data_IF_895403439910
#
_entry.id   IF_895403439910
#
_cell.length_a   1.000
_cell.length_b   1.000
_cell.length_c   1.000
_cell.angle_alpha   90.00
_cell.angle_beta   90.00
_cell.angle_gamma   90.00
#
_symmetry.space_group_name_H-M   'P 1'
#
loop_
_entity.id
_entity.type
_entity.pdbx_description
1 polymer ?
#
# COMPACT_ATOMS: atom_id res chain seq x y z
N UNK A 1 35.50 64.54 -0.33
CA UNK A 1 34.55 63.93 0.04
C UNK A 1 33.29 63.13 -0.84
N UNK A 2 32.73 63.54 -2.33
CA UNK A 2 32.01 63.43 -3.01
C UNK A 2 32.68 61.81 -3.94
N UNK A 3 34.20 61.46 -3.80
CA UNK A 3 34.28 59.79 -4.15
C UNK A 3 34.18 58.66 -3.35
N UNK A 4 34.18 59.16 -1.56
CA UNK A 4 33.88 58.22 -0.56
C UNK A 4 32.58 57.75 -1.01
N UNK A 5 31.38 58.31 -0.68
CA UNK A 5 29.98 58.48 -0.72
C UNK A 5 29.81 57.51 -2.06
N UNK A 6 30.43 57.60 -2.99
CA UNK A 6 29.73 56.58 -4.53
C UNK A 6 30.04 55.25 -3.67
N UNK A 7 31.73 55.01 -3.49
CA UNK A 7 31.72 53.94 -3.04
C UNK A 7 31.19 52.88 -2.61
N UNK A 8 30.62 53.69 -1.59
CA UNK A 8 29.56 53.66 -0.37
C UNK A 8 28.63 52.82 -0.95
N UNK A 9 27.62 53.82 -1.41
CA UNK A 9 26.51 53.13 -2.02
C UNK A 9 26.85 52.01 -3.07
N UNK A 10 27.73 51.98 -3.73
CA UNK A 10 27.78 50.83 -4.53
C UNK A 10 28.12 49.42 -3.83
N UNK A 11 28.76 49.53 -2.87
CA UNK A 11 28.96 48.50 -1.84
C UNK A 11 27.77 47.98 -1.37
N UNK A 12 27.00 48.72 -0.96
CA UNK A 12 25.47 48.39 -0.40
C UNK A 12 24.39 47.86 -1.27
N UNK A 13 24.72 48.54 -2.78
CA UNK A 13 24.27 47.56 -3.44
C UNK A 13 24.33 46.79 -4.23
N UNK A 14 25.79 46.10 -4.16
CA UNK A 14 26.60 44.76 -4.35
C UNK A 14 25.93 43.91 -3.06
N UNK A 15 26.20 44.44 -1.75
CA UNK A 15 25.27 43.77 -0.50
C UNK A 15 23.98 43.35 -0.56
N UNK A 16 23.03 44.19 -1.15
CA UNK A 16 21.61 44.21 -1.55
C UNK A 16 21.31 43.12 -2.04
N UNK A 17 22.16 43.20 -3.59
CA UNK A 17 21.99 42.12 -4.53
C UNK A 17 22.69 40.84 -4.37
N UNK A 18 23.09 40.61 -3.46
CA UNK A 18 23.87 39.62 -3.09
C UNK A 18 23.23 38.79 -1.80
N UNK A 19 22.17 39.50 -1.26
CA UNK A 19 21.10 39.21 -0.39
C UNK A 19 20.06 38.70 -0.80
N UNK A 20 19.69 39.20 -2.11
CA UNK A 20 17.92 38.94 -3.23
C UNK A 20 18.35 37.30 -3.78
N UNK A 21 19.68 37.52 -3.80
CA UNK A 21 19.67 35.99 -4.53
C UNK A 21 20.21 34.71 -3.52
N UNK A 22 20.08 34.78 -2.17
CA UNK A 22 19.42 34.03 -1.19
C UNK A 22 17.92 33.32 -1.34
N UNK A 23 17.16 33.75 -1.93
CA UNK A 23 15.95 32.69 -2.00
C UNK A 23 16.35 31.45 -1.59
N UNK A 24 15.45 31.13 -0.79
CA UNK A 24 15.52 29.85 -0.49
C UNK A 24 15.37 28.51 -1.59
N UNK A 25 17.09 28.37 -1.54
CA UNK A 25 16.26 27.19 -2.89
C UNK A 25 15.37 26.04 -1.76
N UNK A 26 14.40 25.58 -2.59
CA UNK A 26 13.88 24.64 -1.98
C UNK A 26 14.04 23.50 -3.32
N UNK A 27 14.33 22.19 -3.10
CA UNK A 27 14.81 21.45 -3.13
C UNK A 27 13.52 20.48 -3.96
N UNK A 28 12.08 20.95 -4.05
CA UNK A 28 10.89 20.35 -4.40
C UNK A 28 10.53 21.45 -4.61
N UNK A 29 9.82 21.37 -6.10
CA UNK A 29 8.94 22.37 -7.23
C UNK A 29 7.82 22.11 -7.60
N UNK A 30 6.61 22.15 -7.91
CA UNK A 30 5.36 21.98 -8.89
C UNK A 30 4.90 23.07 -9.58
N UNK A 31 4.78 22.82 -11.14
CA UNK A 31 4.40 23.89 -11.31
C UNK A 31 2.72 23.18 -12.49
N UNK A 32 1.77 23.98 -12.00
CA UNK A 32 1.26 25.41 -11.38
C UNK A 32 1.85 25.12 -10.15
N UNK A 33 2.08 26.16 -9.07
CA UNK A 33 2.07 26.32 -7.94
C UNK A 33 0.44 25.63 -7.38
N UNK A 34 -0.46 26.10 -8.16
CA UNK A 34 -1.79 25.28 -7.49
C UNK A 34 -2.14 24.57 -8.80
N UNK A 35 -1.60 23.62 -8.60
CA UNK A 35 -2.61 22.84 -9.26
C UNK A 35 -3.77 22.03 -9.66
N UNK A 36 -4.79 22.07 -10.63
CA UNK A 36 -5.50 21.95 -11.00
C UNK A 36 -5.96 20.28 -11.50
N UNK A 37 -6.99 19.97 -10.63
CA UNK A 37 -7.02 18.42 -11.22
C UNK A 37 -7.70 18.39 -12.30
N UNK A 38 -7.15 17.21 -13.06
CA UNK A 38 -7.53 16.71 -14.65
C UNK A 38 -6.52 17.50 -15.57
N UNK A 39 -5.67 18.14 -15.16
CA UNK A 39 -4.29 19.12 -15.89
C UNK A 39 -2.72 18.82 -15.22
N UNK A 40 -2.08 18.55 -16.47
CA UNK A 40 -0.60 18.16 -16.38
C UNK A 40 -0.01 19.14 -15.26
N UNK A 41 0.48 18.52 -14.27
CA UNK A 41 1.52 19.17 -13.92
C UNK A 41 3.29 18.59 -13.46
N UNK A 42 4.08 19.74 -14.11
CA UNK A 42 5.21 19.61 -14.01
C UNK A 42 6.32 19.64 -12.38
N UNK A 43 6.77 18.26 -11.80
CA UNK A 43 8.08 18.56 -10.86
C UNK A 43 9.08 18.46 -11.10
N UNK A 44 9.95 19.29 -10.58
CA UNK A 44 11.26 19.62 -10.71
C UNK A 44 11.83 19.69 -9.06
N UNK A 45 12.55 18.22 -8.71
CA UNK A 45 13.51 18.22 -7.47
C UNK A 45 15.07 18.05 -7.61
N UNK A 46 15.76 18.67 -6.81
CA UNK A 46 17.11 19.19 -6.71
C UNK A 46 17.67 18.43 -5.97
N UNK A 47 18.14 17.24 -6.22
CA UNK A 47 18.42 16.36 -5.04
C UNK A 47 19.88 16.65 -4.17
N UNK A 48 20.77 17.29 -4.65
CA UNK A 48 21.75 18.33 -4.30
C UNK A 48 21.68 19.52 -2.85
N UNK A 49 20.44 19.40 -2.47
CA UNK A 49 19.72 20.22 -1.59
C UNK A 49 19.18 19.13 -0.57
N UNK A 50 19.36 17.87 -0.47
CA UNK A 50 18.74 16.89 -0.19
C UNK A 50 19.82 15.64 0.52
N UNK A 51 19.37 14.64 1.72
CA UNK A 51 20.00 14.02 1.72
C UNK A 51 20.23 12.38 0.21
N UNK A 52 19.88 13.21 -0.66
CA UNK A 52 20.02 11.81 -1.76
C UNK A 52 20.81 12.73 -2.37
N UNK A 53 22.01 14.18 -2.25
CA UNK A 53 22.68 14.59 -2.68
C UNK A 53 23.92 13.68 -3.65
N UNK A 54 23.76 12.70 -3.20
CA UNK A 54 25.45 12.05 -3.48
C UNK A 54 24.75 10.79 -4.78
N UNK A 55 23.40 10.46 -4.63
CA UNK A 55 23.02 9.46 -5.44
C UNK A 55 22.97 10.02 -6.74
N UNK A 56 23.63 8.56 -7.55
CA UNK A 56 23.64 9.21 -9.16
C UNK A 56 22.11 8.97 -10.12
N UNK A 57 21.12 8.08 -9.28
CA UNK A 57 20.21 7.60 -9.74
C UNK A 57 18.55 7.93 -9.00
N UNK A 58 17.82 8.69 -8.90
CA UNK A 58 17.04 8.90 -8.50
C UNK A 58 15.52 8.50 -9.06
N UNK A 59 14.78 8.07 -8.20
CA UNK A 59 13.39 7.24 -8.14
C UNK A 59 12.07 8.45 -7.43
N UNK A 60 11.17 8.61 -8.00
CA UNK A 60 9.96 9.20 -7.42
C UNK A 60 8.76 8.37 -7.72
N UNK A 61 7.86 8.14 -6.35
CA UNK A 61 6.78 8.58 -6.76
C UNK A 61 5.76 9.36 -6.04
N UNK A 62 4.46 9.50 -7.47
CA UNK A 62 3.59 10.62 -6.94
C UNK A 62 2.28 10.09 -6.19
N UNK A 63 1.48 10.15 -5.30
CA UNK A 63 0.39 9.78 -4.75
C UNK A 63 -0.43 10.81 -4.49
N UNK A 64 -1.31 10.32 -5.28
CA UNK A 64 -2.92 10.85 -5.41
C UNK A 64 -3.89 10.52 -4.22
N UNK A 65 -5.06 11.72 -3.59
CA UNK A 65 -5.95 11.23 -3.00
C UNK A 65 -7.25 11.29 -3.69
N UNK A 66 -7.63 10.23 -4.11
CA UNK A 66 -8.92 10.07 -5.30
C UNK A 66 -9.79 8.87 -4.65
N UNK A 67 -11.04 9.86 -4.82
CA UNK A 67 -12.23 8.91 -3.99
C UNK A 67 -12.14 8.04 -2.45
N UNK A 68 -11.50 8.88 -1.64
CA UNK A 68 -11.04 8.70 -0.70
C UNK A 68 -10.17 7.60 -0.61
N UNK A 69 -9.26 6.99 -1.28
CA UNK A 69 -8.03 6.04 -1.59
C UNK A 69 -7.15 7.29 -1.84
N UNK A 70 -5.96 6.34 -1.55
CA UNK A 70 -4.40 6.55 -2.30
C UNK A 70 -4.57 5.71 -3.39
N UNK A 71 -3.96 6.23 -4.41
CA UNK A 71 -3.14 5.62 -5.51
C UNK A 71 -1.64 6.13 -5.62
N UNK A 72 -0.97 5.88 -5.93
CA UNK A 72 0.09 5.70 -6.29
C UNK A 72 0.94 5.08 -8.10
N UNK A 73 2.04 5.91 -8.31
CA UNK A 73 2.28 6.02 -9.66
C UNK A 73 4.03 6.44 -9.37
N UNK A 74 4.36 5.35 -10.43
CA UNK A 74 6.52 6.15 -10.58
C UNK A 74 6.65 7.04 -11.55
N UNK A 75 7.09 8.27 -10.78
CA UNK A 75 7.30 9.49 -11.87
C UNK A 75 8.56 8.85 -12.46
N UNK A 76 8.78 9.15 -13.83
CA UNK A 76 8.96 9.06 -15.00
C UNK A 76 10.22 10.35 -14.79
N UNK A 77 11.32 10.30 -14.08
CA UNK A 77 11.92 11.12 -13.73
C UNK A 77 13.32 11.60 -14.61
N UNK A 78 13.64 12.68 -15.08
CA UNK A 78 14.62 12.77 -16.34
C UNK A 78 15.35 14.21 -15.89
N UNK A 79 16.55 13.61 -15.88
CA UNK A 79 17.55 14.63 -15.22
C UNK A 79 18.09 15.47 -16.00
N UNK A 80 17.96 17.00 -16.14
CA UNK A 80 18.19 18.12 -16.51
C UNK A 80 18.80 19.04 -15.73
N UNK A 81 20.19 19.05 -16.07
CA UNK A 81 20.88 20.25 -15.65
C UNK A 81 21.53 19.49 -14.22
N UNK A 82 21.38 20.03 -13.43
CA UNK A 82 21.15 19.80 -11.49
C UNK A 82 19.79 19.71 -10.90
N UNK A 83 18.59 19.26 -11.58
CA UNK A 83 17.19 18.88 -11.42
C UNK A 83 17.11 17.69 -11.72
N UNK A 84 16.27 16.90 -11.52
CA UNK A 84 15.60 15.69 -11.95
C UNK A 84 14.18 16.39 -12.08
N UNK A 85 13.29 16.00 -13.31
CA UNK A 85 11.76 16.33 -13.60
C UNK A 85 11.05 15.44 -14.28
N UNK A 86 9.68 15.27 -13.83
CA UNK A 86 8.59 14.79 -14.81
C UNK A 86 7.34 15.28 -14.61
N UNK A 87 6.77 15.03 -15.99
CA UNK A 87 5.13 15.53 -15.74
C UNK A 87 4.38 14.01 -15.47
N UNK A 88 3.35 14.40 -14.93
CA UNK A 88 2.07 13.63 -14.89
C UNK A 88 0.99 14.31 -15.07
N UNK A 89 -0.39 13.76 -15.26
CA UNK A 89 -1.26 14.40 -15.17
C UNK A 89 -2.31 13.90 -14.43
N UNK A 90 -2.61 15.01 -13.52
CA UNK A 90 -3.47 14.99 -11.88
C UNK A 90 -4.84 14.54 -12.07
N UNK A 91 -5.50 13.41 -11.66
CA UNK A 91 -6.31 12.90 -11.81
C UNK A 91 -7.84 13.64 -11.67
N UNK A 92 -8.69 14.04 -12.55
CA UNK A 92 -9.91 14.87 -11.88
C UNK A 92 -10.53 14.66 -10.73
N UNK A 93 -10.41 13.88 -10.18
CA UNK A 93 -11.05 13.40 -8.53
C UNK A 93 -9.98 13.36 -7.61
N UNK A 94 -8.66 13.99 -7.91
CA UNK A 94 -7.48 13.79 -6.67
C UNK A 94 -7.99 15.18 -6.25
N UNK A 95 -7.83 15.10 -4.84
CA UNK A 95 -7.74 16.16 -3.94
C UNK A 95 -6.44 16.70 -3.73
N UNK A 96 -5.62 15.86 -3.51
CA UNK A 96 -4.18 15.99 -2.64
C UNK A 96 -3.24 15.19 -3.62
N UNK A 97 -2.52 15.62 -4.18
CA UNK A 97 -0.79 15.00 -4.98
C UNK A 97 0.31 15.27 -3.58
N UNK A 98 1.07 13.63 -3.60
CA UNK A 98 2.22 13.85 -2.76
C UNK A 98 3.41 13.27 -3.40
N UNK A 99 4.45 13.76 -3.28
CA UNK A 99 5.30 13.19 -3.73
C UNK A 99 6.43 12.39 -2.68
N UNK A 100 7.50 11.58 -3.55
CA UNK A 100 8.60 10.90 -2.48
C UNK A 100 9.45 10.83 -3.62
N UNK A 101 10.89 10.44 -3.24
CA UNK A 101 12.26 10.47 -3.72
C UNK A 101 12.76 9.59 -2.93
N UNK A 102 13.73 8.68 -3.89
CA UNK A 102 14.63 7.82 -3.47
C UNK A 102 15.23 6.99 -3.85
N UNK A 103 16.95 6.27 -3.35
CA UNK A 103 17.52 6.06 -4.28
C UNK A 103 18.15 4.51 -3.07
N UNK A 104 18.08 3.62 -3.79
CA UNK A 104 18.51 2.49 -2.77
C UNK A 104 17.37 2.30 -1.76
N UNK A 105 18.24 2.36 -0.75
CA UNK A 105 17.56 2.81 1.09
C UNK A 105 17.45 3.93 1.85
N UNK A 106 17.66 4.96 1.07
CA UNK A 106 17.88 6.70 0.98
C UNK A 106 16.37 6.78 0.65
N UNK A 107 15.44 7.98 1.60
CA UNK A 107 14.90 8.12 0.77
C UNK A 107 14.22 9.82 1.16
N UNK A 108 13.55 10.36 0.78
CA UNK A 108 13.38 12.07 0.75
C UNK A 108 11.95 12.41 0.63
N UNK A 109 11.06 12.63 1.83
CA UNK A 109 10.31 12.66 1.78
C UNK A 109 9.31 14.55 1.64
N UNK A 110 10.72 14.67 2.16
CA UNK A 110 10.10 16.48 2.32
C UNK A 110 10.33 16.88 3.79
N UNK A 111 11.09 16.47 4.61
CA UNK A 111 10.73 16.54 5.59
C UNK A 111 9.68 17.19 6.59
N UNK A 112 9.56 17.98 7.71
CA UNK A 112 8.22 18.66 8.15
C UNK A 112 7.59 19.36 7.15
N UNK A 113 7.68 19.88 5.80
CA UNK A 113 7.10 20.65 5.20
C UNK A 113 6.59 19.56 4.02
N UNK A 114 6.81 18.30 4.11
CA UNK A 114 6.62 17.20 3.11
C UNK A 114 6.36 17.60 1.52
N UNK A 115 6.61 16.83 0.51
CA UNK A 115 6.19 17.29 -1.15
C UNK A 115 4.93 17.30 -1.25
N UNK A 116 3.80 17.93 -0.76
CA UNK A 116 2.41 17.75 -0.55
C UNK A 116 1.86 19.23 -1.21
N UNK A 117 0.71 18.55 -2.17
CA UNK A 117 0.04 19.99 -2.38
C UNK A 117 -1.51 19.55 -2.21
N UNK A 118 -2.06 20.32 -1.87
CA UNK A 118 -3.91 20.17 -2.01
C UNK A 118 -4.15 20.22 -4.00
N UNK A 119 -5.09 19.98 -4.74
CA UNK A 119 -5.81 20.27 -5.59
C UNK A 119 -6.83 20.85 -5.61
N UNK A 120 -6.65 21.70 -6.67
CA UNK A 120 -8.18 22.64 -7.07
C UNK A 120 -9.40 22.15 -8.54
N UNK A 121 -10.30 22.35 -8.39
CA UNK A 121 -11.27 22.42 -9.47
C UNK A 121 -11.02 23.63 -10.02
N UNK A 122 -11.50 23.61 -11.49
CA UNK A 122 -11.49 24.79 -12.57
C UNK A 122 -11.95 26.44 -11.69
N UNK A 123 -12.69 26.08 -10.80
CA UNK A 123 -13.30 27.46 -10.06
C UNK A 123 -12.38 27.95 -8.60
N UNK A 124 -11.14 27.13 -8.53
CA UNK A 124 -10.12 27.71 -7.43
C UNK A 124 -10.12 27.32 -6.61
N UNK A 125 -11.20 26.04 -6.32
CA UNK A 125 -11.97 25.47 -4.75
C UNK A 125 -11.20 24.04 -5.10
N UNK A 126 -10.99 23.76 -3.17
CA UNK A 126 -10.02 22.82 -2.89
C UNK A 126 -11.08 21.49 -3.12
N UNK A 127 -10.69 20.61 -3.61
CA UNK A 127 -11.41 19.34 -4.09
C UNK A 127 -11.78 18.99 -2.59
N UNK A 128 -13.35 18.02 -2.78
CA UNK A 128 -13.76 17.40 -1.71
C UNK A 128 -12.73 16.14 -0.70
N UNK A 129 -12.34 16.99 0.27
CA UNK A 129 -11.54 15.97 1.72
C UNK A 129 -9.90 15.97 1.29
N UNK A 130 -10.13 17.08 0.93
CA UNK A 130 -8.31 17.45 0.52
C UNK A 130 -7.81 17.99 1.98
N UNK A 131 -8.72 18.27 2.85
CA UNK A 131 -8.29 19.00 4.46
C UNK A 131 -8.29 17.99 5.23
N UNK A 132 -8.99 17.02 5.16
CA UNK A 132 -8.51 15.22 5.52
C UNK A 132 -8.00 14.70 5.24
N UNK A 133 -7.04 14.11 3.89
CA UNK A 133 -6.08 13.89 3.13
C UNK A 133 -4.90 14.35 3.55
N UNK A 134 -4.63 15.86 3.73
CA UNK A 134 -4.17 16.10 4.53
C UNK A 134 -3.00 16.13 5.88
N UNK A 135 -4.08 16.10 6.50
CA UNK A 135 -3.58 15.46 7.94
C UNK A 135 -3.54 14.04 7.71
N UNK A 136 -4.24 13.59 7.56
CA UNK A 136 -4.18 11.51 7.55
C UNK A 136 -2.81 10.95 6.66
N UNK A 137 -2.17 12.27 5.88
CA UNK A 137 -0.90 11.66 5.83
C UNK A 137 0.60 11.97 6.40
N UNK A 138 -0.12 12.74 7.62
CA UNK A 138 0.46 13.10 8.35
C UNK A 138 0.46 12.65 10.13
N UNK A 139 -0.67 11.86 10.23
CA UNK A 139 -1.46 11.18 11.54
C UNK A 139 -0.87 9.40 11.61
N UNK A 140 -0.20 9.48 12.66
CA UNK A 140 0.51 8.38 12.63
C UNK A 140 -0.98 6.93 13.28
N UNK A 141 -2.06 7.75 13.83
CA UNK A 141 -2.70 7.22 14.32
C UNK A 141 -4.23 6.84 13.26
N UNK A 142 -4.21 7.22 11.97
CA UNK A 142 -4.84 7.64 10.71
C UNK A 142 -4.44 6.39 9.57
N UNK A 143 -4.80 5.61 8.96
CA UNK A 143 -4.07 5.53 7.93
C UNK A 143 -3.20 6.21 7.18
N UNK A 144 -2.18 6.12 7.11
CA UNK A 144 -0.79 6.72 6.08
C UNK A 144 -0.40 5.92 5.39
N UNK A 145 0.12 6.87 4.41
CA UNK A 145 1.34 6.04 3.15
C UNK A 145 2.24 5.45 4.08
N UNK A 146 2.56 4.10 3.05
CA UNK A 146 3.49 3.45 4.03
C UNK A 146 5.12 4.26 3.69
N UNK A 147 6.00 4.09 4.57
CA UNK A 147 6.67 4.81 5.36
C UNK A 147 6.69 6.27 4.62
N UNK A 148 5.64 6.85 4.77
CA UNK A 148 5.74 8.34 4.64
C UNK A 148 5.83 9.51 5.50
N UNK A 149 5.11 8.86 7.04
CA UNK A 149 4.81 9.17 7.80
C UNK A 149 5.95 9.48 8.60
N UNK A 150 7.16 10.26 8.85
CA UNK A 150 7.92 10.51 9.00
C UNK A 150 8.08 10.71 10.97
N UNK A 151 9.01 10.92 11.71
CA UNK A 151 8.86 11.69 13.22
C UNK A 151 8.68 13.20 12.79
N UNK A 152 9.59 13.85 11.96
CA UNK A 152 9.88 14.96 11.62
C UNK A 152 8.48 15.48 11.17
N UNK A 153 7.25 14.42 10.41
CA UNK A 153 6.92 15.23 9.36
C UNK A 153 5.12 14.47 10.17
N UNK A 154 5.70 14.07 11.67
CA UNK A 154 4.18 14.07 12.23
C UNK A 154 3.45 14.87 13.16
N UNK A 155 2.09 14.84 12.97
CA UNK A 155 0.96 15.60 13.58
C UNK A 155 0.49 15.30 14.66
N UNK A 156 -0.07 15.34 15.82
CA UNK A 156 -0.45 14.83 17.09
C UNK A 156 -2.06 15.11 16.77
N UNK A 157 -2.38 13.58 17.34
CA UNK A 157 -4.47 13.94 17.53
C UNK A 157 -4.72 15.16 17.46
N UNK A 158 -4.56 15.86 18.49
CA UNK A 158 -5.58 17.64 18.51
C UNK A 158 -5.36 18.09 16.66
N UNK A 159 -3.96 18.20 16.43
CA UNK A 159 -3.94 18.92 15.18
C UNK A 159 -4.43 18.37 13.87
N UNK A 160 -4.71 16.85 14.25
CA UNK A 160 -5.28 15.89 13.02
C UNK A 160 -7.09 16.23 13.34
N UNK A 161 -7.78 16.30 14.23
CA UNK A 161 -8.80 16.94 14.51
C UNK A 161 -9.40 17.85 14.19
N UNK A 162 -8.45 19.20 14.16
CA UNK A 162 -8.26 20.60 13.22
C UNK A 162 -8.86 20.57 11.95
N UNK A 163 -7.70 19.44 11.50
CA UNK A 163 -7.78 19.08 9.68
C UNK A 163 -9.53 18.65 9.55
N UNK A 164 -10.07 17.49 10.23
CA UNK A 164 -11.14 17.16 10.01
C UNK A 164 -12.32 18.47 9.99
N UNK A 165 -11.90 19.24 10.98
CA UNK A 165 -12.77 19.78 11.56
C UNK A 165 -12.94 21.31 10.41
N UNK A 166 -12.10 21.78 9.77
CA UNK A 166 -11.83 22.44 8.93
C UNK A 166 -12.31 21.70 7.37
N UNK A 167 -12.16 20.44 7.12
CA UNK A 167 -12.68 19.79 6.34
C UNK A 167 -14.32 20.29 6.60
N UNK A 168 -14.77 19.65 7.64
CA UNK A 168 -16.87 20.44 7.70
C UNK A 168 -16.72 21.45 7.53
N UNK A 169 -16.12 22.34 7.98
CA UNK A 169 -16.08 24.03 7.74
C UNK A 169 -16.53 24.40 6.51
N UNK A 170 -15.52 23.67 5.47
CA UNK A 170 -15.32 24.26 3.92
C UNK A 170 -16.53 23.22 3.22
N UNK A 171 -16.55 21.99 3.35
CA UNK A 171 -17.36 20.84 3.04
C UNK A 171 -18.80 20.10 4.35
N UNK A 172 -19.56 20.88 4.22
CA UNK A 172 -20.07 20.23 5.30
C UNK A 172 -20.90 18.65 4.70
N UNK A 173 -21.07 18.52 3.41
CA UNK A 173 -21.54 17.39 2.72
C UNK A 173 -20.00 16.14 3.04
N UNK A 174 -19.22 16.31 3.97
CA UNK A 174 -17.99 15.71 3.63
C UNK A 174 -18.54 14.61 5.38
N UNK A 175 -19.26 14.97 6.03
CA UNK A 175 -19.39 14.35 7.77
C UNK A 175 -19.53 12.96 6.83
N UNK A 176 -20.48 12.04 5.86
CA UNK A 176 -20.29 10.93 5.50
C UNK A 176 -18.75 10.69 5.70
N UNK A 177 -17.83 11.31 5.13
CA UNK A 177 -16.66 10.62 5.12
C UNK A 177 -15.58 11.01 5.93
N UNK A 178 -15.91 11.81 7.02
CA UNK A 178 -15.13 12.37 7.65
C UNK A 178 -15.58 11.51 9.15
N UNK A 179 -16.80 11.12 9.29
CA UNK A 179 -17.07 10.38 10.70
C UNK A 179 -16.20 9.24 11.55
N UNK A 180 -16.19 8.13 10.54
CA UNK A 180 -15.52 7.34 10.74
C UNK A 180 -14.25 7.78 11.22
N UNK A 181 -13.35 8.17 10.86
CA UNK A 181 -12.34 9.06 11.26
C UNK A 181 -11.90 9.81 12.44
N UNK A 182 -13.25 10.71 12.68
CA UNK A 182 -13.44 11.66 13.69
C UNK A 182 -13.87 10.58 14.90
N UNK A 183 -14.75 9.80 14.81
CA UNK A 183 -15.26 8.40 16.06
C UNK A 183 -13.99 8.05 16.07
N UNK A 184 -12.53 7.45 15.78
CA UNK A 184 -11.44 6.85 15.69
C UNK A 184 -10.59 7.51 16.69
N UNK A 185 -10.43 8.84 16.72
CA UNK A 185 -9.69 10.11 17.25
C UNK A 185 -10.68 10.26 18.34
N UNK A 186 -11.42 10.69 18.67
CA UNK A 186 -12.31 10.85 19.54
C UNK A 186 -12.30 9.79 21.04
N UNK A 187 -12.90 8.73 20.70
CA UNK A 187 -12.64 7.63 21.34
C UNK A 187 -11.49 7.05 21.95
N UNK A 188 -10.37 7.84 20.98
CA UNK A 188 -8.87 7.50 21.41
C UNK A 188 -8.57 8.33 22.95
N UNK A 189 -8.89 10.03 22.47
CA UNK A 189 -8.35 10.90 23.55
C UNK A 189 -9.47 10.74 24.31
N UNK A 190 -10.58 10.62 24.51
CA UNK A 190 -11.64 10.77 25.33
C UNK A 190 -12.59 9.63 25.86
N UNK A 191 -11.47 8.81 25.71
CA UNK A 191 -12.53 7.24 26.42
C UNK A 191 -13.73 6.80 26.81
N UNK A 192 -15.01 7.46 25.87
CA UNK A 192 -16.48 7.19 26.03
C UNK A 192 -17.11 8.44 26.66
N UNK A 193 -16.61 9.40 26.95
CA UNK A 193 -16.80 10.65 26.85
C UNK A 193 -17.84 11.43 25.76
N UNK A 194 -17.44 10.89 24.80
CA UNK A 194 -17.77 11.28 23.44
C UNK A 194 -18.88 10.11 22.64
N UNK A 195 -18.79 8.93 23.40
CA UNK A 195 -20.10 8.17 22.79
C UNK A 195 -21.37 8.46 22.19
N UNK A 196 -22.05 9.38 22.95
CA UNK A 196 -23.25 10.26 22.75
C UNK A 196 -23.16 10.94 21.25
N UNK A 197 -22.16 11.74 20.84
CA UNK A 197 -21.48 12.10 19.94
C UNK A 197 -21.35 11.25 18.78
N UNK A 198 -20.62 10.54 18.87
CA UNK A 198 -19.98 9.44 18.25
C UNK A 198 -21.84 8.49 17.51
N UNK A 199 -22.21 8.21 18.50
CA UNK A 199 -23.64 7.92 18.10
C UNK A 199 -24.44 8.42 17.12
N UNK A 200 -24.82 9.73 16.97
CA UNK A 200 -25.34 10.78 16.62
C UNK A 200 -24.59 10.84 15.09
N UNK A 201 -23.65 10.22 15.12
CA UNK A 201 -22.96 10.82 13.19
C UNK A 201 -23.31 9.40 12.50
N UNK A 202 -23.46 7.83 13.73
CA UNK A 202 -24.08 6.74 13.17
C UNK A 202 -25.35 6.91 12.86
N UNK A 203 -26.34 7.75 13.81
CA UNK A 203 -27.74 7.87 13.12
C UNK A 203 -27.73 8.56 12.14
N UNK A 204 -27.10 9.79 11.68
CA UNK A 204 -26.81 11.09 10.72
C UNK A 204 -26.92 9.70 9.56
N UNK A 205 -25.43 8.52 9.38
CA UNK A 205 -25.47 7.69 8.07
C UNK A 205 -26.40 7.00 8.09
N UNK A 206 -27.50 6.49 9.25
CA UNK A 206 -28.26 5.59 8.69
C UNK A 206 -28.96 6.09 8.02
N UNK A 207 -29.48 7.12 8.01
CA UNK A 207 -30.95 8.21 8.04
C UNK A 207 -30.65 8.82 6.61
N UNK A 208 -29.36 8.61 5.67
CA UNK A 208 -29.29 9.25 4.47
C UNK A 208 -29.53 7.90 3.66
N UNK A 209 -30.50 8.60 2.73
CA UNK A 209 -31.19 7.76 1.79
C UNK A 209 -30.16 6.99 0.78
N UNK A 210 -29.22 7.78 -0.24
CA UNK A 210 -28.26 7.23 -0.95
C UNK A 210 -26.99 6.99 -0.25
N UNK A 211 -26.31 6.26 0.70
CA UNK A 211 -25.47 5.79 1.22
C UNK A 211 -24.64 4.30 0.34
N UNK A 212 -23.91 4.53 1.01
CA UNK A 212 -23.12 3.38 0.04
C UNK A 212 -22.74 1.86 1.15
N UNK A 213 -22.69 1.41 0.65
CA UNK A 213 -22.37 -0.04 1.61
C UNK A 213 -21.01 0.11 2.41
N UNK A 214 -19.95 0.63 2.19
CA UNK A 214 -18.24 1.18 2.66
C UNK A 214 -19.04 2.07 3.25
N UNK A 215 -19.34 2.81 3.50
CA UNK A 215 -19.95 3.86 4.58
C UNK A 215 -20.39 3.62 5.85
N UNK A 216 -21.66 2.39 5.35
CA UNK A 216 -22.50 1.59 6.48
C UNK A 216 -21.44 0.77 7.14
N UNK A 217 -20.87 -0.40 6.67
CA UNK A 217 -19.80 -0.74 7.07
C UNK A 217 -18.83 0.10 7.99
N UNK A 218 -18.40 1.01 7.85
CA UNK A 218 -17.81 2.20 8.90
C UNK A 218 -18.89 2.68 9.94
N UNK A 219 -19.58 2.66 9.82
CA UNK A 219 -21.02 2.88 10.78
C UNK A 219 -20.85 1.26 11.54
N UNK A 220 -21.18 0.52 10.93
CA UNK A 220 -21.10 -0.61 12.05
C UNK A 220 -19.41 -1.07 12.74
N UNK A 221 -18.84 -0.99 12.31
CA UNK A 221 -17.23 -0.83 13.07
C UNK A 221 -17.33 0.24 13.97
N UNK A 222 -17.92 1.29 14.08
CA UNK A 222 -17.90 2.48 14.87
C UNK A 222 -19.12 1.89 16.23
N UNK A 223 -20.09 1.40 15.82
CA UNK A 223 -21.52 0.95 16.81
C UNK A 223 -20.71 -0.42 17.53
N UNK A 224 -20.25 -1.34 16.45
CA UNK A 224 -19.82 -2.53 17.31
C UNK A 224 -18.37 -2.58 18.05
N UNK A 225 -17.49 -1.73 17.38
CA UNK A 225 -16.11 -1.52 17.69
C UNK A 225 -15.57 -0.65 18.23
N UNK A 226 -15.65 0.21 18.31
CA UNK A 226 -15.64 1.50 19.12
C UNK A 226 -16.57 1.93 20.37
N UNK A 227 -17.71 2.69 20.10
CA UNK A 227 -18.63 2.68 21.19
C UNK A 227 -19.20 1.37 21.77
N UNK A 228 -19.18 0.08 21.15
CA UNK A 228 -19.85 -1.45 21.59
C UNK A 228 -21.24 -1.02 22.10
N UNK A 229 -21.96 -0.42 20.88
CA UNK A 229 -23.36 -0.35 21.21
C UNK A 229 -24.27 -1.60 19.75
N UNK A 230 -24.50 -2.69 20.85
CA UNK A 230 -24.67 -3.89 20.28
C UNK A 230 -26.67 -3.65 19.50
N UNK A 231 -27.00 -2.70 20.37
CA UNK A 231 -28.22 -2.12 19.29
C UNK A 231 -28.47 -1.70 18.00
N UNK A 232 -27.43 -0.52 18.25
CA UNK A 232 -26.91 0.12 16.64
C UNK A 232 -26.17 -0.51 15.88
N UNK A 233 -25.89 -1.22 16.11
CA UNK A 233 -24.60 -2.35 15.71
C UNK A 233 -25.86 -3.37 14.93
N UNK A 234 -26.84 -3.92 15.55
CA UNK A 234 -27.72 -4.71 14.63
C UNK A 234 -28.38 -3.56 13.87
N UNK A 235 -28.79 -2.40 14.24
CA UNK A 235 -29.48 -1.83 13.44
C UNK A 235 -28.50 -1.54 11.46
N UNK A 236 -27.60 -1.15 12.31
CA UNK A 236 -27.13 -0.98 10.73
C UNK A 236 -26.68 -2.26 9.55
N UNK A 237 -26.24 -2.87 10.90
CA UNK A 237 -26.38 -4.21 10.08
C UNK A 237 -27.55 -4.83 9.46
N UNK A 238 -28.80 -4.68 10.06
CA UNK A 238 -29.99 -5.13 9.06
C UNK A 238 -30.26 -4.35 8.25
N UNK A 239 -29.89 -2.93 7.58
CA UNK A 239 -30.45 -2.04 7.21
C UNK A 239 -29.05 -2.48 5.36
N UNK A 240 -27.95 -2.83 5.80
CA UNK A 240 -26.79 -3.11 4.88
C UNK A 240 -27.31 -4.75 4.02
N UNK A 241 -27.57 -5.54 5.27
CA UNK A 241 -28.09 -6.76 4.26
C UNK A 241 -29.67 -6.20 3.29
N UNK A 242 -30.22 -5.17 3.78
CA UNK A 242 -31.15 -5.17 3.11
C UNK A 242 -31.00 -4.39 1.87
N UNK A 243 -30.28 -3.64 1.79
CA UNK A 243 -29.78 -2.53 0.94
C UNK A 243 -28.93 -3.32 0.03
N UNK A 244 -28.00 -4.14 0.67
CA UNK A 244 -26.73 -4.93 -0.01
C UNK A 244 -26.84 -5.90 0.04
N UNK A 245 -27.85 -7.20 -0.63
CA UNK A 245 -28.35 -8.63 0.08
C UNK A 245 -26.94 -9.58 -0.91
N UNK A 246 -26.39 -9.15 -1.76
CA UNK A 246 -25.24 -9.12 -2.17
C UNK A 246 -24.10 -8.82 -2.16
N UNK A 247 -23.96 -7.79 -1.11
CA UNK A 247 -22.97 -6.90 -0.74
C UNK A 247 -21.60 -7.57 -0.20
N UNK A 248 -20.94 -6.65 0.52
CA UNK A 248 -19.34 -7.34 1.34
C UNK A 248 -19.70 -7.97 2.82
N UNK A 249 -21.40 -7.30 3.51
CA UNK A 249 -21.40 -8.07 4.19
C UNK A 249 -21.88 -9.34 4.15
N UNK A 250 -23.04 -9.53 3.14
CA UNK A 250 -23.48 -10.59 2.81
C UNK A 250 -22.14 -11.83 2.47
N UNK A 251 -21.01 -11.35 1.75
CA UNK A 251 -20.02 -12.20 1.27
C UNK A 251 -19.65 -12.56 2.43
N UNK A 252 -18.96 -11.54 3.95
CA UNK A 252 -17.90 -12.03 4.74
C UNK A 252 -19.03 -13.27 5.61
N UNK A 253 -20.25 -12.73 5.46
CA UNK A 253 -21.35 -13.75 6.50
C UNK A 253 -21.15 -15.01 5.43
N UNK A 254 -21.14 -15.46 4.52
CA UNK A 254 -21.25 -16.37 3.64
C UNK A 254 -19.65 -17.37 4.34
N UNK A 255 -18.75 -16.47 3.92
CA UNK A 255 -17.62 -16.77 4.05
C UNK A 255 -17.60 -17.43 5.53
N UNK A 256 -18.16 -17.48 6.77
CA UNK A 256 -18.03 -17.34 7.92
C UNK A 256 -18.95 -18.48 7.79
N UNK A 257 -19.73 -18.98 6.77
CA UNK A 257 -20.49 -20.00 6.47
C UNK A 257 -20.00 -21.60 6.17
N UNK A 258 -19.46 -21.03 5.45
CA UNK A 258 -18.35 -22.18 4.79
C UNK A 258 -17.42 -22.56 5.30
N UNK A 259 -16.23 -21.52 6.09
CA UNK A 259 -15.43 -22.11 7.19
C UNK A 259 -16.13 -23.06 8.45
N UNK A 260 -16.81 -23.12 8.59
CA UNK A 260 -17.30 -23.93 9.57
C UNK A 260 -17.22 -25.07 9.36
N UNK A 261 -17.83 -25.57 7.83
CA UNK A 261 -18.20 -27.18 7.49
C UNK A 261 -16.80 -27.36 7.42
N UNK A 262 -16.38 -28.77 8.41
CA UNK A 262 -15.47 -29.33 8.47
C UNK A 262 -14.54 -30.04 7.54
N UNK A 263 -15.41 -30.87 6.83
CA UNK A 263 -15.16 -31.66 5.54
C UNK A 263 -14.68 -30.76 4.10
N UNK A 264 -13.05 -31.05 4.17
CA UNK A 264 -13.27 -30.04 2.88
C UNK A 264 -13.52 -30.58 1.60
N UNK A 265 -14.69 -31.95 1.14
CA UNK A 265 -15.13 -32.56 -0.02
C UNK A 265 -16.65 -31.77 0.30
N UNK A 266 -16.96 -31.69 1.27
CA UNK A 266 -18.43 -30.94 1.05
C UNK A 266 -17.94 -29.12 1.34
N UNK A 267 -16.73 -28.48 1.47
CA UNK A 267 -16.83 -27.11 0.94
C UNK A 267 -16.57 -27.07 -0.50
N UNK A 268 -16.23 -28.09 -1.26
CA UNK A 268 -15.94 -27.45 -2.10
C UNK A 268 -17.04 -27.34 -3.73
N UNK A 269 -18.25 -27.89 -3.45
CA UNK A 269 -19.44 -27.03 -3.90
C UNK A 269 -19.94 -25.86 -3.52
N UNK A 270 -19.76 -25.79 -1.84
CA UNK A 270 -20.34 -24.54 -1.42
C UNK A 270 -19.19 -23.83 -1.99
N UNK A 271 -17.71 -23.43 -1.99
CA UNK A 271 -17.20 -22.43 -2.59
C UNK A 271 -17.48 -22.10 -4.03
N UNK A 272 -17.94 -23.12 -4.91
CA UNK A 272 -18.31 -22.67 -6.03
C UNK A 272 -19.26 -21.97 -6.52
N UNK A 273 -20.54 -22.44 -5.51
CA UNK A 273 -21.77 -21.84 -5.21
C UNK A 273 -21.65 -20.23 -4.64
N UNK A 274 -20.68 -20.24 -3.95
CA UNK A 274 -19.94 -18.70 -3.24
C UNK A 274 -19.38 -17.99 -4.24
N UNK A 275 -18.69 -18.48 -5.04
CA UNK A 275 -17.92 -17.76 -6.33
C UNK A 275 -18.81 -17.34 -7.63
N UNK A 276 -20.13 -18.17 -7.68
CA UNK A 276 -21.11 -17.45 -8.10
C UNK A 276 -22.00 -16.71 -7.64
N UNK A 277 -22.46 -16.37 -6.64
CA UNK A 277 -22.56 -15.23 -6.16
C UNK A 277 -22.13 -13.87 -6.26
N UNK A 278 -20.53 -14.08 -5.52
CA UNK A 278 -19.85 -13.34 -5.23
C UNK A 278 -18.52 -13.22 -5.95
N UNK A 279 -18.39 -13.25 -7.30
CA UNK A 279 -17.20 -12.82 -8.35
C UNK A 279 -16.40 -12.21 -7.55
N UNK A 280 -14.98 -12.98 -7.85
CA UNK A 280 -13.67 -12.64 -7.04
C UNK A 280 -13.72 -10.70 -7.90
N UNK A 281 -13.89 -10.65 -9.01
CA UNK A 281 -13.63 -9.45 -9.88
C UNK A 281 -14.20 -8.46 -9.39
N UNK A 282 -15.83 -8.47 -8.49
CA UNK A 282 -16.54 -7.69 -8.21
C UNK A 282 -16.00 -7.43 -6.45
N UNK A 283 -15.08 -7.42 -6.18
CA UNK A 283 -14.32 -7.56 -4.78
C UNK A 283 -13.05 -7.40 -4.54
N UNK A 284 -12.21 -7.38 -5.89
CA UNK A 284 -10.80 -7.07 -6.04
C UNK A 284 -10.26 -5.78 -4.78
N UNK A 285 -10.95 -4.81 -5.15
CA UNK A 285 -10.88 -4.06 -4.27
C UNK A 285 -11.49 -3.25 -3.04
N UNK A 286 -11.83 -4.54 -2.37
CA UNK A 286 -12.63 -4.36 -0.91
C UNK A 286 -11.90 -5.72 -0.29
N UNK A 287 -10.87 -5.99 0.68
CA UNK A 287 -10.58 -6.96 1.45
C UNK A 287 -10.98 -6.38 2.75
N UNK A 288 -11.58 -7.11 3.37
CA UNK A 288 -12.16 -7.46 5.04
C UNK A 288 -11.45 -8.36 5.50
N UNK A 289 -11.25 -8.06 6.95
CA UNK A 289 -10.98 -9.17 7.82
C UNK A 289 -11.25 -10.23 7.72
N UNK A 290 -12.23 -10.45 7.21
CA UNK A 290 -13.01 -11.56 7.29
C UNK A 290 -12.45 -12.66 5.68
N UNK A 291 -12.36 -11.82 5.04
CA UNK A 291 -11.80 -12.54 3.16
C UNK A 291 -10.31 -12.55 3.38
N UNK A 292 -10.00 -11.60 3.71
CA UNK A 292 -8.42 -12.22 4.13
C UNK A 292 -8.10 -12.90 4.80
N UNK A 293 -8.80 -13.65 5.98
CA UNK A 293 -8.74 -14.24 6.73
C UNK A 293 -8.85 -15.57 6.58
N UNK A 294 -10.36 -15.69 5.90
CA UNK A 294 -10.93 -16.95 6.36
C UNK A 294 -11.23 -17.50 4.77
N UNK A 295 -11.35 -16.76 3.88
CA UNK A 295 -11.53 -17.13 2.36
C UNK A 295 -10.33 -18.08 2.12
N UNK A 296 -9.36 -17.42 2.03
CA UNK A 296 -7.87 -18.01 2.31
C UNK A 296 -7.53 -19.28 2.33
N UNK A 297 -8.38 -19.69 3.27
CA UNK A 297 -8.36 -21.12 4.09
C UNK A 297 -9.30 -21.75 3.64
N UNK A 298 -10.19 -21.35 2.94
CA UNK A 298 -11.33 -22.14 2.51
C UNK A 298 -10.92 -22.83 1.28
N UNK A 299 -10.27 -21.98 0.66
CA UNK A 299 -9.46 -22.45 -0.54
C UNK A 299 -8.40 -23.55 -0.90
N UNK A 300 -7.54 -23.12 0.58
CA UNK A 300 -6.43 -23.98 0.97
C UNK A 300 -7.10 -25.68 1.38
N UNK A 301 -7.97 -25.48 2.27
CA UNK A 301 -8.59 -26.92 2.26
C UNK A 301 -9.32 -27.44 0.98
N UNK A 302 -9.93 -26.76 0.46
CA UNK A 302 -10.48 -27.46 -0.88
C UNK A 302 -9.41 -28.02 -2.06
N UNK A 303 -8.28 -26.78 -1.76
CA UNK A 303 -7.53 -26.86 -3.16
C UNK A 303 -6.24 -28.75 -2.62
N UNK A 304 -5.74 -28.23 -1.67
CA UNK A 304 -4.66 -29.21 -0.63
C UNK A 304 -5.67 -30.60 -0.56
N UNK A 305 -6.54 -30.77 -0.09
CA UNK A 305 -6.88 -32.31 -0.21
C UNK A 305 -6.77 -33.18 -1.41
N UNK A 306 -7.03 -32.55 -3.00
CA UNK A 306 -6.75 -33.79 -4.06
C UNK A 306 -5.38 -33.78 -4.44
N UNK A 307 -4.19 -32.96 -3.92
CA UNK A 307 -3.11 -32.51 -4.69
C UNK A 307 -2.51 -33.64 -3.78
N UNK A 308 -2.54 -33.59 -2.09
CA UNK A 308 -2.26 -34.84 -1.09
C UNK A 308 -2.36 -36.02 -1.33
N UNK A 309 -3.99 -36.70 -1.55
CA UNK A 309 -4.37 -37.45 -1.40
C UNK A 309 -4.29 -38.42 -2.86
N UNK A 310 -4.04 -37.46 -3.77
CA UNK A 310 -4.58 -37.98 -5.45
C UNK A 310 -3.65 -37.30 -6.66
N UNK A 311 -2.64 -36.26 -5.86
CA UNK A 311 -1.51 -35.67 -6.81
C UNK A 311 -2.33 -34.79 -7.88
N UNK A 312 -3.37 -34.38 -7.67
CA UNK A 312 -4.38 -33.67 -8.48
C UNK A 312 -4.14 -32.25 -8.04
N UNK A 313 -3.77 -31.51 -9.46
CA UNK A 313 -3.54 -30.40 -9.50
C UNK A 313 -4.75 -29.51 -10.25
N UNK A 314 -6.05 -29.67 -10.72
CA UNK A 314 -6.95 -29.37 -11.19
C UNK A 314 -7.59 -28.87 -10.51
N UNK A 315 -8.12 -28.08 -9.18
CA UNK A 315 -8.77 -27.44 -8.25
C UNK A 315 -7.60 -26.12 -7.84
N UNK A 316 -6.45 -26.37 -8.23
CA UNK A 316 -5.01 -25.18 -7.89
C UNK A 316 -5.28 -25.02 -9.36
N UNK A 317 -5.36 -24.72 -10.02
CA UNK A 317 -5.03 -24.47 -11.50
C UNK A 317 -6.61 -23.65 -12.06
N UNK A 318 -7.78 -24.16 -11.34
CA UNK A 318 -8.96 -23.66 -10.92
C UNK A 318 -9.01 -22.26 -10.28
N UNK A 319 -8.76 -22.72 -9.46
CA UNK A 319 -8.99 -21.53 -8.30
C UNK A 319 -7.56 -20.44 -8.22
N UNK A 320 -6.52 -20.77 -8.18
CA UNK A 320 -5.60 -19.57 -8.06
C UNK A 320 -5.75 -18.69 -7.74
N UNK A 321 -6.14 -18.05 -8.99
CA UNK A 321 -6.52 -16.24 -9.43
C UNK A 321 -7.69 -16.11 -8.42
N UNK A 322 -8.46 -16.42 -7.56
CA UNK A 322 -9.37 -16.53 -6.93
C UNK A 322 -8.93 -16.41 -5.37
N UNK A 323 -7.58 -16.86 -4.80
CA UNK A 323 -7.34 -17.14 -3.95
C UNK A 323 -7.16 -15.32 -3.47
N UNK A 324 -7.21 -14.83 -2.05
CA UNK A 324 -6.82 -13.52 -1.54
C UNK A 324 -5.21 -13.60 -1.73
N UNK A 325 -4.44 -12.72 -2.25
CA UNK A 325 -2.88 -12.29 -2.32
C UNK A 325 -2.47 -12.50 -1.40
N UNK A 326 -2.82 -11.73 0.33
CA UNK A 326 -2.03 -11.81 1.43
C UNK A 326 -2.39 -13.99 1.79
N UNK A 327 -2.71 -14.34 1.28
CA UNK A 327 -2.98 -16.00 1.82
C UNK A 327 -1.94 -16.66 0.60
N UNK A 328 -2.11 -16.60 -0.37
CA UNK A 328 -0.44 -17.18 -1.49
C UNK A 328 0.78 -17.43 -0.64
N UNK A 329 1.22 -16.72 0.34
CA UNK A 329 2.02 -16.58 0.80
C UNK A 329 1.91 -18.18 1.43
N UNK A 330 0.95 -18.01 2.44
CA UNK A 330 0.45 -19.25 3.08
C UNK A 330 0.07 -20.24 2.17
N UNK A 331 -0.40 -20.68 1.16
CA UNK A 331 -0.32 -21.39 0.16
C UNK A 331 1.02 -22.37 -0.13
N UNK A 332 1.85 -21.49 -0.49
CA UNK A 332 3.19 -21.58 -0.76
C UNK A 332 4.10 -22.71 0.55
N UNK A 333 4.08 -21.86 2.10
CA UNK A 333 4.10 -22.09 3.21
C UNK A 333 3.53 -24.05 3.31
N UNK A 334 2.26 -24.08 3.29
CA UNK A 334 1.50 -25.43 3.64
C UNK A 334 2.23 -26.36 2.34
N UNK A 335 2.27 -26.03 1.20
CA UNK A 335 1.90 -26.71 0.07
C UNK A 335 3.45 -27.11 -0.30
N UNK A 336 4.57 -26.43 -0.14
CA UNK A 336 6.00 -26.39 -0.90
C UNK A 336 6.66 -26.52 0.55
N UNK A 337 7.10 -25.50 1.78
CA UNK A 337 7.75 -25.02 2.85
C UNK A 337 7.58 -26.35 3.59
N UNK A 338 6.25 -26.36 4.39
CA UNK A 338 6.42 -27.57 5.07
C UNK A 338 6.82 -29.15 4.39
N UNK A 339 6.49 -29.37 3.34
CA UNK A 339 6.33 -30.99 2.70
C UNK A 339 7.77 -31.29 2.53
N UNK A 340 8.49 -29.96 1.99
CA UNK A 340 10.22 -30.25 1.61
C UNK A 340 10.75 -30.27 3.15
N UNK A 341 10.54 -29.62 3.82
CA UNK A 341 11.19 -29.21 5.21
C UNK A 341 10.85 -30.82 5.82
N UNK A 342 9.99 -31.18 6.06
CA UNK A 342 9.71 -32.65 7.20
C UNK A 342 9.89 -33.70 5.82
N UNK A 343 10.69 -33.12 5.00
CA UNK A 343 10.62 -34.83 3.55
C UNK A 343 9.55 -35.44 3.33
N UNK A 344 8.38 -34.80 3.21
CA UNK A 344 7.05 -35.37 3.19
C UNK A 344 6.88 -35.47 1.45
N UNK A 345 7.83 -34.56 1.00
CA UNK A 345 7.69 -34.42 -0.84
C UNK A 345 8.87 -34.29 -1.22
N UNK A 346 9.83 -34.53 -2.36
CA UNK A 346 10.97 -34.11 -2.85
C UNK A 346 10.65 -33.00 -3.73
N UNK A 347 11.61 -32.29 -4.13
CA UNK A 347 11.72 -31.09 -4.91
C UNK A 347 10.63 -31.50 -6.28
N UNK A 348 11.02 -32.31 -6.94
CA UNK A 348 10.41 -32.22 -7.92
C UNK A 348 8.71 -32.67 -8.17
N UNK A 349 8.63 -33.29 -6.95
CA UNK A 349 7.00 -33.55 -6.50
C UNK A 349 6.59 -32.07 -6.07
N UNK A 350 7.09 -30.69 -5.56
CA UNK A 350 6.30 -29.76 -5.38
C UNK A 350 6.11 -29.03 -6.34
N UNK A 351 7.71 -28.66 -7.28
CA UNK A 351 7.66 -28.17 -8.51
C UNK A 351 6.38 -27.42 -9.47
N UNK A 352 5.64 -28.19 -9.72
CA UNK A 352 4.53 -27.68 -10.34
C UNK A 352 3.30 -26.56 -10.00
N UNK A 353 3.11 -27.00 -8.74
CA UNK A 353 2.58 -26.32 -7.77
C UNK A 353 3.29 -24.99 -7.24
N UNK A 354 4.54 -25.08 -6.76
CA UNK A 354 5.73 -24.00 -6.64
C UNK A 354 5.57 -23.19 -7.58
N UNK A 355 5.57 -23.35 -8.46
CA UNK A 355 5.92 -22.21 -9.62
C UNK A 355 4.52 -21.52 -9.89
N UNK A 356 3.78 -22.32 -10.00
CA UNK A 356 2.06 -22.09 -10.21
C UNK A 356 2.21 -20.68 -9.03
N UNK A 357 1.92 -21.33 -7.95
CA UNK A 357 1.75 -20.21 -6.68
C UNK A 357 2.80 -19.05 -6.75
N UNK A 358 4.49 -19.30 -6.68
CA UNK A 358 5.52 -18.28 -6.79
C UNK A 358 4.64 -17.39 -7.79
N UNK A 359 4.49 -17.74 -9.30
CA UNK A 359 4.14 -16.84 -10.52
C UNK A 359 3.04 -16.03 -9.93
N UNK A 360 2.35 -16.67 -9.73
CA UNK A 360 0.52 -15.54 -8.80
C UNK A 360 1.25 -14.35 -7.76
N UNK A 361 1.73 -14.85 -6.84
CA UNK A 361 2.25 -13.95 -6.28
C UNK A 361 3.25 -13.05 -6.62
N UNK A 362 4.24 -13.18 -7.35
CA UNK A 362 5.24 -12.38 -8.08
C UNK A 362 4.19 -11.56 -9.10
N UNK A 363 3.45 -11.80 -9.45
CA UNK A 363 2.99 -11.10 -11.04
C UNK A 363 1.63 -10.38 -11.14
N UNK A 364 0.75 -11.36 -9.84
CA UNK A 364 -0.40 -10.46 -9.95
C UNK A 364 -0.23 -8.79 -9.84
N UNK A 365 -1.18 -7.79 -9.90
CA UNK A 365 -1.02 -6.89 -9.51
C UNK A 365 -1.28 -6.29 -8.01
N UNK A 366 -1.45 -5.59 -7.41
CA UNK A 366 -1.37 -4.56 -6.44
C UNK A 366 -3.38 -4.44 -6.67
N UNK A 367 -4.15 -5.44 -5.60
CA UNK A 367 -5.38 -5.28 -4.78
C UNK A 367 -5.87 -4.99 -3.59
N UNK A 368 -6.70 -3.96 -3.36
CA UNK A 368 -6.80 -3.42 -2.24
C UNK A 368 -6.85 -2.12 -1.64
N UNK A 369 -7.80 -1.46 -0.67
CA UNK A 369 -7.55 -0.02 -0.45
C UNK A 369 -6.52 0.37 0.90
N UNK A 370 -6.41 -0.44 1.11
CA UNK A 370 -5.52 -0.06 2.49
C UNK A 370 -3.83 0.35 2.47
N UNK A 371 -3.33 -0.56 1.59
CA UNK A 371 -2.15 0.39 1.03
C UNK A 371 -1.94 0.14 -0.53
N UNK A 372 -0.81 1.56 -0.59
CA UNK A 372 -0.88 1.65 -1.70
C UNK A 372 0.99 1.64 -2.54
N UNK A 373 1.16 1.37 -3.06
CA UNK A 373 2.63 1.30 -3.50
C UNK A 373 2.85 1.66 -5.24
N UNK A 374 3.32 2.16 -5.77
CA UNK A 374 3.57 2.39 -7.24
C UNK A 374 4.05 1.05 -7.53
N UNK A 375 4.57 0.69 -8.89
CA UNK A 375 4.70 -0.57 -9.40
C UNK A 375 6.26 -1.19 -8.90
N UNK A 376 7.09 -0.01 -8.75
CA UNK A 376 8.37 -0.61 -8.25
C UNK A 376 8.74 -0.56 -6.60
N UNK A 377 7.62 0.06 -5.68
CA UNK A 377 7.17 -0.25 -4.56
C UNK A 377 6.57 -1.34 -4.59
N UNK A 378 5.53 -1.95 -4.84
CA UNK A 378 4.99 -2.74 -4.71
C UNK A 378 6.15 -4.03 -5.20
N UNK A 379 7.08 -4.22 -6.45
CA UNK A 379 7.78 -5.13 -6.56
C UNK A 379 8.98 -4.64 -5.57
N UNK A 380 9.07 -4.02 -4.73
CA UNK A 380 10.43 -4.16 -3.70
C UNK A 380 9.63 -4.42 -2.77
N UNK A 381 8.66 -4.26 -2.28
CA UNK A 381 7.28 -4.79 -1.01
C UNK A 381 7.23 -6.66 -1.13
N UNK A 382 7.06 -7.00 -2.42
CA UNK A 382 6.71 -8.24 -2.38
C UNK A 382 8.51 -8.93 -2.02
N UNK A 383 9.28 -8.71 -2.93
CA UNK A 383 10.96 -9.03 -2.45
C UNK A 383 11.47 -8.89 -1.11
N UNK A 384 10.80 -8.26 -0.43
CA UNK A 384 11.15 -7.45 0.98
C UNK A 384 10.03 -9.10 2.10
N UNK A 385 8.68 -8.97 1.12
CA UNK A 385 7.86 -10.02 2.22
C UNK A 385 8.06 -11.27 1.84
N UNK A 386 8.34 -11.49 0.79
CA UNK A 386 8.21 -13.11 0.27
C UNK A 386 9.58 -13.43 0.13
N UNK A 387 10.80 -12.61 0.45
CA UNK A 387 12.27 -13.22 0.39
C UNK A 387 12.48 -14.83 0.94
N UNK A 388 11.70 -15.11 2.55
CA UNK A 388 12.04 -16.76 2.44
C UNK A 388 11.45 -17.49 1.83
N UNK A 389 10.00 -17.35 1.04
CA UNK A 389 9.42 -17.91 -0.10
C UNK A 389 10.50 -18.07 -1.16
N UNK A 390 11.01 -16.85 -1.63
CA UNK A 390 11.89 -16.76 -3.14
C UNK A 390 12.93 -17.47 -2.70
N UNK A 391 13.85 -17.61 -1.42
CA UNK A 391 14.73 -18.68 -1.35
C UNK A 391 14.42 -19.99 -1.28
N UNK A 392 13.59 -20.13 -0.61
CA UNK A 392 12.98 -21.79 -0.97
C UNK A 392 12.40 -22.02 -2.40
N UNK A 393 11.94 -21.26 -3.67
CA UNK A 393 11.62 -21.65 -4.69
C UNK A 393 12.92 -21.49 -5.32
N UNK A 394 14.04 -20.84 -4.96
CA UNK A 394 15.83 -20.63 -5.76
C UNK A 394 15.94 -22.42 -5.42
N UNK A 395 15.66 -23.08 -4.17
CA UNK A 395 15.88 -23.89 -3.93
C UNK A 395 15.36 -25.16 -4.82
N UNK A 396 14.16 -25.11 -4.89
CA UNK A 396 13.48 -26.17 -5.72
C UNK A 396 13.87 -25.72 -7.07
N UNK A 397 14.07 -25.03 -7.66
CA UNK A 397 14.88 -24.88 -8.53
C UNK A 397 15.93 -25.50 -9.45
N UNK A 398 16.73 -24.99 -8.31
CA UNK A 398 18.22 -25.41 -8.34
C UNK A 398 18.19 -27.09 -8.19
N UNK A 399 17.62 -27.70 -7.33
CA UNK A 399 17.48 -29.03 -6.96
C UNK A 399 17.05 -29.41 -8.34
N UNK A 400 15.86 -29.44 -8.85
CA UNK A 400 15.36 -29.88 -10.27
C UNK A 400 16.06 -29.61 -11.89
N UNK A 401 17.14 -28.99 -11.63
CA UNK A 401 18.02 -28.82 -12.69
C UNK A 401 17.65 -27.03 -13.09
N UNK A 402 16.99 -26.26 -13.12
CA UNK A 402 16.78 -24.99 -13.44
C UNK A 402 17.64 -23.74 -12.46
N UNK A 403 19.17 -24.24 -12.57
CA UNK A 403 20.25 -23.56 -11.87
C UNK A 403 20.13 -22.24 -12.16
N UNK A 404 20.02 -21.96 -13.29
CA UNK A 404 19.98 -20.17 -14.04
C UNK A 404 19.03 -19.69 -13.39
N UNK A 405 17.79 -19.94 -13.82
CA UNK A 405 16.61 -19.45 -12.87
C UNK A 405 16.73 -19.01 -11.64
N UNK A 406 17.29 -20.25 -10.80
CA UNK A 406 17.19 -20.00 -9.58
C UNK A 406 18.44 -18.70 -9.00
N UNK A 407 19.37 -18.84 -9.95
CA UNK A 407 20.37 -17.97 -9.44
C UNK A 407 20.24 -16.94 -9.94
N UNK A 408 18.88 -16.29 -11.08
CA UNK A 408 18.29 -15.07 -10.98
C UNK A 408 17.77 -14.39 -9.91
N UNK A 409 16.63 -15.25 -9.19
CA UNK A 409 16.01 -15.15 -8.00
C UNK A 409 16.71 -14.56 -7.24
N UNK A 410 18.15 -15.23 -6.82
CA UNK A 410 19.10 -15.06 -5.66
C UNK A 410 19.68 -13.75 -5.93
N UNK A 411 19.93 -13.32 -6.93
CA UNK A 411 20.49 -12.10 -7.46
C UNK A 411 19.67 -10.91 -7.32
N UNK A 412 18.74 -10.94 -7.61
CA UNK A 412 17.23 -10.16 -6.93
C UNK A 412 17.01 -9.55 -6.13
N UNK A 413 17.56 -10.65 -5.05
CA UNK A 413 17.28 -10.75 -3.78
C UNK A 413 18.54 -10.13 -2.74
N UNK A 414 19.35 -10.23 -3.44
CA UNK A 414 21.06 -10.38 -2.99
C UNK A 414 21.17 -8.22 -2.71
N UNK A 415 21.00 -7.61 -3.95
CA UNK A 415 20.87 -6.35 -3.98
C UNK A 415 19.94 -5.62 -3.16
N UNK A 416 18.99 -6.23 -2.61
CA UNK A 416 17.85 -5.91 -1.42
C UNK A 416 18.36 -6.38 0.20
N UNK A 417 19.20 -7.14 0.05
CA UNK A 417 19.18 -7.63 1.12
C UNK A 417 20.63 -7.96 1.72
N UNK A 418 21.63 -7.72 3.08
CA UNK A 418 22.51 -8.35 3.25
C UNK A 418 22.03 -9.42 4.15
N UNK A 419 22.08 -10.52 3.42
CA UNK A 419 22.30 -11.84 4.17
C UNK A 419 23.19 -12.41 4.64
N UNK A 420 23.12 -12.46 6.04
CA UNK A 420 24.56 -12.76 7.14
C UNK A 420 23.86 -14.41 7.35
N UNK A 421 22.76 -14.99 6.66
CA UNK A 421 23.02 -16.55 6.85
C UNK A 421 23.90 -17.49 5.96
N UNK A 422 24.85 -18.10 6.63
CA UNK A 422 25.10 -19.12 6.09
C UNK A 422 24.45 -19.84 4.99
N UNK A 423 23.26 -20.07 5.39
CA UNK A 423 22.57 -21.26 4.67
C UNK A 423 22.15 -20.45 2.84
N UNK A 424 21.82 -19.44 2.89
CA UNK A 424 21.80 -18.73 1.69
C UNK A 424 23.28 -18.09 0.97
N UNK A 425 24.33 -17.76 1.88
CA UNK A 425 25.16 -17.73 1.08
C UNK A 425 26.42 -19.61 0.70
N UNK A 426 25.73 -20.21 0.93
CA UNK A 426 26.13 -21.58 0.98
C UNK A 426 25.64 -22.06 -1.00
N UNK A 427 24.18 -21.75 -0.72
CA UNK A 427 23.42 -21.71 -1.91
C UNK A 427 23.80 -21.10 -2.75
N UNK A 428 23.98 -19.48 -2.80
CA UNK A 428 24.54 -18.84 -3.72
C UNK A 428 25.53 -19.30 -4.13
N UNK A 429 26.48 -19.38 -3.83
CA UNK A 429 27.96 -20.36 -4.28
C UNK A 429 27.87 -21.41 -4.61
N UNK A 430 27.22 -22.16 -4.69
CA UNK A 430 26.88 -23.61 -5.38
C UNK A 430 26.29 -22.85 -6.89
N UNK A 431 24.92 -22.14 -6.75
CA UNK A 431 24.88 -21.46 -7.58
C UNK A 431 25.27 -20.98 -9.20
N UNK A 432 26.32 -20.13 -8.49
CA UNK A 432 27.52 -19.52 -9.33
C UNK A 432 28.40 -20.02 -9.95
N UNK A 433 28.72 -21.36 -8.84
CA UNK A 433 29.85 -22.62 -9.39
C UNK A 433 28.84 -22.82 -10.71
N UNK A 434 28.03 -23.75 -10.37
CA UNK A 434 26.80 -24.25 -11.52
C UNK A 434 26.71 -23.82 -12.89
N UNK A 435 26.74 -22.71 -12.58
CA UNK A 435 26.64 -21.34 -13.71
C UNK A 435 27.84 -20.46 -14.34
N UNK A 436 29.04 -21.29 -14.34
CA UNK A 436 30.41 -20.96 -14.57
C UNK A 436 31.08 -19.55 -13.53
N UNK A 437 30.80 -19.03 -12.92
CA UNK A 437 31.17 -17.88 -12.37
C UNK A 437 32.40 -17.97 -11.44
N UNK A 438 33.33 -18.71 -11.82
CA UNK A 438 33.81 -19.20 -10.56
C UNK A 438 34.78 -18.31 -10.31
N UNK A 439 34.91 -17.32 -10.67
CA UNK A 439 36.09 -16.22 -10.57
C UNK A 439 34.98 -14.93 -9.16
N UNK A 440 34.38 -15.20 -9.28
CA UNK A 440 33.49 -14.39 -8.15
C UNK A 440 33.30 -15.15 -6.82
N UNK A 441 34.02 -16.85 -6.85
CA UNK A 441 33.27 -17.12 -5.23
C UNK A 441 33.69 -17.05 -4.56
N UNK A 442 35.10 -15.97 -4.26
CA UNK A 442 36.66 -15.89 -3.29
C UNK A 442 36.31 -14.38 -2.15
N UNK A 443 35.57 -13.17 -2.70
CA UNK A 443 35.80 -12.48 -2.27
C UNK A 443 34.15 -12.58 -0.92
N UNK A 444 33.19 -13.13 -1.14
CA UNK A 444 32.32 -13.58 -0.69
C UNK A 444 32.33 -14.36 1.02
N UNK A 445 33.36 -14.79 1.27
CA UNK A 445 34.11 -15.25 2.53
C UNK A 445 34.30 -14.87 3.59
N UNK A 446 34.17 -13.13 3.92
CA UNK A 446 34.93 -12.89 4.71
C UNK A 446 33.72 -11.82 6.06
#
# INVERSE_FOLDING_TARGET
>A
MKKITLLGSIVVLLLFTCVVKAQDRKPFHIIPLVPVAGQDVKFTYDNSLTSLADEETIYGTVYYWENLRWKAEDLKLVKNDTAWEATCCVPENCALVSCKFYAGNKKDTGGRSTYTTMTFNKNGQNLPTAYMAWGMLRNKTLESLPGYCEEEAYIDDDVMRFWLNQQLLKDPGARKYVFYYAAKLLNKMMSGEKHEQILGDVDFILNLPDVDEVTLLKALEVAKNIVKDSVKAIAVETRILKDFPNGILARDQEIWRIFRIMDAEAKAPELEAFLKRFPTEKFQDIETETSSMYLGKIFQAVVYQPIIKRNDYSLLYKYIHDVPHLHLQTFYWHMVQIPLNTNQRTPEQVLPFAKVIYNEIMTRPQVGAERVYSEREWKDHLLTRCKDMILKHAFVLDATGSSAEALELMEEIKGKYNFKSAEYNNQYVRLLEKNGYQSMVIPTIV
#
